data_IF_846461010434
#
_entry.id   IF_846461010434
#
_cell.length_a   1.000
_cell.length_b   1.000
_cell.length_c   1.000
_cell.angle_alpha   90.00
_cell.angle_beta   90.00
_cell.angle_gamma   90.00
#
_symmetry.space_group_name_H-M   'P 1'
#
loop_
_entity.id
_entity.type
_entity.pdbx_description
1 polymer ?
#
# COMPACT_ATOMS: atom_id res chain seq x y z
N UNK A 1 75.84 -21.57 -17.54
CA UNK A 1 74.55 -22.53 -18.08
C UNK A 1 73.91 -21.34 -18.72
N UNK A 2 74.20 -20.77 -20.14
CA UNK A 2 73.79 -21.54 -20.93
C UNK A 2 71.83 -21.11 -21.30
N UNK A 3 71.82 -20.34 -22.22
CA UNK A 3 70.69 -19.59 -22.92
C UNK A 3 69.50 -20.82 -23.32
N UNK A 4 68.35 -20.75 -23.65
CA UNK A 4 67.55 -21.59 -24.73
C UNK A 4 66.44 -21.37 -24.77
N UNK A 5 65.09 -21.51 -25.35
CA UNK A 5 63.71 -21.86 -25.84
C UNK A 5 63.19 -20.28 -25.99
N UNK A 6 63.51 -19.72 -27.57
CA UNK A 6 62.37 -19.93 -28.40
C UNK A 6 61.20 -20.68 -28.80
N UNK A 7 60.68 -19.82 -29.89
CA UNK A 7 59.06 -20.52 -30.12
C UNK A 7 58.08 -20.31 -29.29
N UNK A 8 56.87 -19.62 -29.93
CA UNK A 8 56.93 -18.85 -30.87
C UNK A 8 55.57 -17.89 -30.93
N UNK A 9 55.14 -16.73 -31.74
CA UNK A 9 53.90 -15.86 -31.86
C UNK A 9 52.72 -16.94 -32.44
N UNK A 10 51.65 -16.62 -32.27
CA UNK A 10 50.51 -16.84 -32.92
C UNK A 10 48.96 -16.05 -32.11
N UNK A 11 48.86 -14.49 -32.44
CA UNK A 11 47.44 -14.79 -33.12
C UNK A 11 46.26 -15.12 -32.91
N UNK A 12 45.15 -14.21 -32.89
CA UNK A 12 43.50 -14.61 -33.05
C UNK A 12 42.72 -14.81 -31.81
N UNK A 13 42.32 -13.71 -31.36
CA UNK A 13 40.95 -13.03 -31.66
C UNK A 13 39.68 -13.77 -31.07
N UNK A 14 38.88 -13.32 -30.26
CA UNK A 14 37.75 -13.32 -30.03
C UNK A 14 36.82 -14.08 -28.93
N UNK A 15 35.91 -14.06 -28.30
CA UNK A 15 35.07 -14.04 -27.46
C UNK A 15 34.98 -15.12 -26.28
N UNK A 16 34.47 -14.15 -25.11
CA UNK A 16 34.41 -14.71 -24.20
C UNK A 16 33.29 -13.58 -23.19
N UNK A 17 32.45 -13.64 -23.70
CA UNK A 17 30.82 -12.89 -22.80
C UNK A 17 31.39 -13.15 -21.15
N UNK A 18 32.13 -12.40 -20.58
CA UNK A 18 32.14 -12.76 -18.87
C UNK A 18 30.29 -12.66 -18.67
N UNK A 19 29.20 -13.35 -18.17
CA UNK A 19 28.25 -12.50 -17.61
C UNK A 19 28.34 -11.73 -16.47
N UNK A 20 28.47 -10.78 -16.98
CA UNK A 20 28.15 -9.26 -15.83
C UNK A 20 27.36 -9.91 -15.26
N UNK A 21 27.26 -10.19 -14.06
CA UNK A 21 26.30 -10.33 -12.93
C UNK A 21 25.64 -8.99 -13.06
N UNK A 22 24.58 -8.90 -13.29
CA UNK A 22 23.53 -7.07 -13.30
C UNK A 22 23.16 -7.56 -11.44
N UNK A 23 24.15 -6.55 -11.09
CA UNK A 23 23.36 -6.10 -9.91
C UNK A 23 22.26 -5.86 -9.54
N UNK A 24 21.33 -7.13 -9.56
CA UNK A 24 19.80 -7.46 -9.08
C UNK A 24 19.62 -5.92 -8.13
N UNK A 25 19.42 -5.48 -8.69
CA UNK A 25 18.37 -4.27 -7.99
C UNK A 25 17.03 -4.79 -7.19
N UNK A 26 17.49 -4.73 -5.66
CA UNK A 26 16.09 -5.02 -4.92
C UNK A 26 15.51 -4.13 -5.05
N UNK A 27 14.33 -3.86 -5.78
CA UNK A 27 13.01 -3.52 -5.43
C UNK A 27 13.16 -3.77 -4.07
N UNK A 28 12.89 -2.66 -3.29
CA UNK A 28 12.71 -2.65 -1.49
C UNK A 28 11.40 -3.73 -1.32
N UNK A 29 11.99 -4.82 -1.10
CA UNK A 29 11.26 -6.17 -1.16
C UNK A 29 9.36 -5.69 -0.32
N UNK A 30 8.37 -5.53 -1.21
CA UNK A 30 7.21 -5.49 -0.05
C UNK A 30 7.52 -6.23 1.12
N UNK A 31 7.25 -5.81 2.79
CA UNK A 31 7.40 -6.53 3.80
C UNK A 31 6.41 -7.92 4.02
N UNK A 32 7.10 -9.18 4.83
CA UNK A 32 6.20 -9.93 4.56
C UNK A 32 4.63 -9.63 5.28
N UNK A 33 4.28 -10.99 4.72
CA UNK A 33 2.53 -11.00 5.25
C UNK A 33 2.02 -10.84 6.83
N UNK A 34 1.44 -10.35 7.69
CA UNK A 34 1.57 -10.50 8.83
C UNK A 34 1.05 -12.32 8.97
N UNK A 35 1.94 -13.28 9.93
CA UNK A 35 1.46 -14.37 9.95
C UNK A 35 -0.11 -14.70 10.90
N UNK A 36 -0.50 -15.48 10.20
CA UNK A 36 -2.04 -15.69 11.06
C UNK A 36 -2.56 -14.79 11.43
N UNK A 37 -2.98 -13.24 10.90
CA UNK A 37 -3.60 -12.62 11.28
C UNK A 37 -3.93 -11.23 10.44
N UNK A 38 -4.90 -10.46 10.50
CA UNK A 38 -5.17 -9.39 9.66
C UNK A 38 -4.24 -8.31 10.56
N UNK A 39 -3.29 -7.30 9.19
CA UNK A 39 -3.12 -6.19 9.84
C UNK A 39 -3.52 -4.71 9.14
N UNK A 40 -3.50 -3.71 9.63
CA UNK A 40 -3.90 -2.49 8.42
C UNK A 40 -2.19 -1.84 8.44
N UNK A 41 -1.77 -1.42 6.96
CA UNK A 41 -0.72 -0.89 6.81
C UNK A 41 -0.98 0.01 5.95
N UNK A 42 0.37 1.22 6.10
CA UNK A 42 -0.12 2.48 6.11
C UNK A 42 -1.19 3.30 5.75
N UNK A 43 -1.86 3.64 7.21
CA UNK A 43 -3.02 4.02 7.26
C UNK A 43 -2.72 5.69 6.72
N UNK A 44 -3.72 6.40 5.99
CA UNK A 44 -3.88 8.01 5.95
C UNK A 44 -4.71 8.50 5.29
N UNK A 45 -4.68 9.65 5.80
CA UNK A 45 -6.15 10.40 5.32
C UNK A 45 -5.23 12.44 5.33
N UNK A 46 -5.35 13.32 4.03
CA UNK A 46 -4.90 14.21 4.06
C UNK A 46 -5.87 15.10 4.78
N UNK A 47 -5.57 16.23 5.15
CA UNK A 47 -6.53 17.19 6.01
C UNK A 47 -7.45 17.96 5.14
N UNK A 48 -8.39 18.10 5.26
CA UNK A 48 -10.23 18.55 5.15
C UNK A 48 -10.65 19.74 6.27
N UNK A 49 -11.44 20.60 5.27
CA UNK A 49 -11.93 21.31 6.21
C UNK A 49 -13.46 20.66 6.68
N UNK A 50 -13.72 21.31 7.70
CA UNK A 50 -15.34 21.56 7.78
C UNK A 50 -16.29 21.26 6.93
N UNK A 51 -17.14 20.19 6.30
CA UNK A 51 -18.48 20.44 5.15
C UNK A 51 -17.40 19.42 4.58
N UNK A 52 -16.13 19.46 4.14
CA UNK A 52 -15.48 18.73 3.09
C UNK A 52 -15.56 17.00 3.22
N UNK A 53 -15.24 16.58 2.34
CA UNK A 53 -15.17 15.00 1.72
C UNK A 53 -13.87 14.79 2.38
N UNK A 54 -13.11 14.12 3.08
CA UNK A 54 -11.80 13.25 3.23
C UNK A 54 -11.69 12.03 2.92
N UNK A 55 -10.61 11.34 2.33
CA UNK A 55 -10.53 10.35 1.85
C UNK A 55 -9.06 9.67 2.67
N UNK A 56 -9.61 8.33 3.44
CA UNK A 56 -8.85 7.61 3.79
C UNK A 56 -8.07 6.34 3.12
N UNK A 57 -6.81 6.48 3.09
CA UNK A 57 -6.10 5.30 2.07
C UNK A 57 -5.20 4.14 3.35
N UNK A 58 -5.55 3.20 3.05
CA UNK A 58 -5.21 1.62 3.47
C UNK A 58 -5.04 0.52 2.99
N UNK A 59 -4.12 -0.34 3.86
CA UNK A 59 -3.82 -1.56 3.04
C UNK A 59 -4.20 -2.63 4.27
N UNK A 60 -5.00 -3.32 4.02
CA UNK A 60 -5.15 -4.70 4.89
C UNK A 60 -4.53 -5.65 4.53
N UNK A 61 -3.59 -6.11 5.05
CA UNK A 61 -2.92 -7.41 4.72
C UNK A 61 -3.43 -8.24 5.67
N UNK A 62 -4.04 -9.69 4.73
CA UNK A 62 -4.61 -10.84 5.59
C UNK A 62 -3.88 -11.91 5.13
N UNK A 63 -2.69 -12.04 6.26
CA UNK A 63 -1.77 -13.07 6.43
C UNK A 63 -2.42 -14.46 7.36
N UNK A 64 -3.85 -14.68 7.41
CA UNK A 64 -4.46 -15.57 8.14
C UNK A 64 -4.74 -16.67 6.20
N UNK A 65 -5.00 -17.80 6.53
CA UNK A 65 -5.23 -19.19 5.60
C UNK A 65 -6.76 -19.41 5.01
N UNK A 66 -7.63 -18.26 5.50
CA UNK A 66 -9.00 -17.84 4.89
C UNK A 66 -9.27 -16.76 4.79
N UNK A 67 -9.84 -16.29 3.72
CA UNK A 67 -10.67 -14.96 3.18
C UNK A 67 -11.43 -14.47 4.45
N UNK A 68 -11.32 -13.49 4.63
CA UNK A 68 -12.68 -12.03 5.56
C UNK A 68 -13.02 -11.35 4.50
N UNK A 69 -14.16 -10.38 4.83
CA UNK A 69 -15.13 -9.67 3.84
C UNK A 69 -14.96 -7.93 4.92
N UNK A 70 -14.55 -7.00 4.41
CA UNK A 70 -14.99 -5.44 5.14
C UNK A 70 -16.39 -5.45 4.42
N UNK A 71 -17.40 -5.30 5.57
CA UNK A 71 -18.40 -5.15 5.35
C UNK A 71 -18.98 -3.24 5.78
N UNK A 72 -18.50 -3.04 6.74
CA UNK A 72 -18.32 -1.52 7.27
C UNK A 72 -17.33 -0.81 7.77
N UNK A 73 -17.40 0.53 7.91
CA UNK A 73 -16.10 1.57 8.63
C UNK A 73 -17.03 2.47 8.83
N UNK A 74 -16.85 3.02 10.26
CA UNK A 74 -17.26 4.07 11.13
C UNK A 74 -16.40 5.28 11.54
N UNK A 75 -16.10 6.33 11.71
CA UNK A 75 -15.15 7.41 12.22
C UNK A 75 -16.20 8.69 13.07
N UNK A 76 -16.73 7.84 13.95
CA UNK A 76 -17.64 8.88 14.88
C UNK A 76 -17.05 9.85 15.39
N UNK A 77 -15.94 10.24 15.96
CA UNK A 77 -15.67 11.80 15.84
C UNK A 77 -15.36 12.83 14.79
N UNK A 78 -15.46 11.94 13.31
CA UNK A 78 -15.23 12.98 12.48
C UNK A 78 -16.21 13.08 11.18
N UNK A 79 -17.24 12.16 11.11
CA UNK A 79 -18.19 11.81 10.29
C UNK A 79 -19.22 10.81 10.76
N UNK A 80 -20.49 11.00 10.25
CA UNK A 80 -21.66 9.81 10.39
C UNK A 80 -21.76 9.44 9.39
N UNK A 81 -20.69 10.06 8.23
CA UNK A 81 -21.03 8.95 6.61
C UNK A 81 -19.47 8.40 6.24
N UNK A 82 -19.72 7.16 6.11
CA UNK A 82 -18.38 6.69 5.23
C UNK A 82 -18.25 5.85 4.03
N UNK A 83 -17.98 5.99 3.37
CA UNK A 83 -18.17 5.30 2.04
C UNK A 83 -16.97 3.81 2.08
N UNK A 84 -17.07 2.86 1.57
CA UNK A 84 -15.95 2.14 1.04
C UNK A 84 -15.73 2.21 -0.54
N UNK A 85 -14.95 1.69 -0.87
CA UNK A 85 -14.30 1.83 -2.13
C UNK A 85 -13.11 1.17 -1.89
N UNK A 86 -12.80 0.06 -3.38
CA UNK A 86 -11.90 -0.64 -3.47
C UNK A 86 -10.95 -0.40 -4.48
N UNK A 87 -9.29 -0.63 -4.66
CA UNK A 87 -8.67 -0.41 -5.68
C UNK A 87 -8.17 -1.76 -5.74
N UNK A 88 -7.74 -1.84 -7.40
CA UNK A 88 -7.60 -3.17 -7.89
C UNK A 88 -6.25 -2.77 -8.57
N UNK A 89 -5.42 -3.01 -8.52
CA UNK A 89 -3.45 -2.66 -8.88
C UNK A 89 -3.63 -1.20 -8.14
N UNK A 90 -3.13 -0.25 -8.69
CA UNK A 90 -2.97 1.00 -8.86
C UNK A 90 -4.37 1.86 -9.31
N UNK A 91 -5.30 1.38 -9.46
CA UNK A 91 -6.24 1.88 -10.22
C UNK A 91 -7.97 1.59 -9.50
N UNK A 92 -8.40 2.42 -9.19
CA UNK A 92 -9.72 3.14 -8.38
C UNK A 92 -10.60 2.06 -9.28
N UNK A 93 -10.97 0.69 -8.56
CA UNK A 93 -11.40 -0.20 -9.84
C UNK A 93 -13.22 0.32 -9.80
N UNK A 94 -13.76 0.96 -9.22
CA UNK A 94 -14.88 1.47 -9.43
C UNK A 94 -14.83 3.13 -8.34
N UNK A 95 -15.12 3.94 -9.30
CA UNK A 95 -15.69 5.12 -7.93
C UNK A 95 -16.90 4.80 -7.59
N UNK A 96 -17.80 3.89 -7.85
CA UNK A 96 -19.13 3.92 -7.14
C UNK A 96 -18.48 3.24 -5.65
N UNK A 97 -19.65 4.04 -4.61
CA UNK A 97 -20.08 2.70 -3.48
C UNK A 97 -19.63 1.40 -3.57
N UNK A 98 -18.71 0.60 -2.66
CA UNK A 98 -18.64 -0.76 -2.48
C UNK A 98 -19.75 -1.09 -1.60
N UNK A 99 -20.30 -1.99 -1.35
CA UNK A 99 -21.18 -2.48 -0.47
C UNK A 99 -20.39 -3.41 0.91
N UNK A 100 -18.94 -3.88 0.58
CA UNK A 100 -18.71 -4.83 0.68
C UNK A 100 -16.90 -4.79 0.07
N UNK A 101 -16.09 -5.92 0.86
CA UNK A 101 -14.62 -5.45 -0.23
C UNK A 101 -14.19 -7.17 0.20
N UNK A 102 -13.37 -7.83 -0.44
CA UNK A 102 -13.08 -9.20 -0.13
C UNK A 102 -11.91 -8.93 0.31
N UNK A 103 -11.49 -9.45 1.41
CA UNK A 103 -9.85 -9.74 1.79
C UNK A 103 -9.39 -11.47 1.44
N UNK A 104 -9.55 -11.69 0.66
CA UNK A 104 -8.72 -12.81 0.28
C UNK A 104 -7.87 -13.74 1.19
N UNK A 105 -7.39 -14.93 1.32
CA UNK A 105 -6.56 -15.37 2.20
C UNK A 105 -5.09 -15.26 1.44
N UNK A 106 -3.60 -14.79 2.46
CA UNK A 106 -2.64 -14.31 2.23
C UNK A 106 -2.89 -13.67 1.00
N UNK A 107 -3.00 -12.37 1.06
CA UNK A 107 -2.92 -11.05 0.38
C UNK A 107 -3.25 -9.89 0.57
N UNK A 108 -2.67 -9.11 0.23
CA UNK A 108 -2.68 -7.66 0.38
C UNK A 108 -4.06 -7.27 -0.33
N UNK A 109 -5.00 -6.33 0.14
CA UNK A 109 -6.08 -5.35 -0.78
C UNK A 109 -5.93 -3.78 -0.14
N UNK A 110 -5.87 -2.74 -0.99
CA UNK A 110 -6.01 -1.34 -0.79
C UNK A 110 -7.10 -0.86 -0.86
N UNK A 111 -7.37 -0.61 0.12
CA UNK A 111 -8.89 0.08 0.66
C UNK A 111 -8.89 1.56 0.13
N UNK A 112 -9.83 2.63 0.22
CA UNK A 112 -10.81 3.69 0.52
C UNK A 112 -11.59 4.09 1.39
N UNK A 113 -11.38 4.92 2.16
CA UNK A 113 -12.88 5.06 2.08
C UNK A 113 -12.84 6.89 2.59
N UNK A 114 -13.88 7.00 2.15
CA UNK A 114 -14.26 8.43 1.91
C UNK A 114 -15.56 8.76 3.27
N UNK A 115 -14.87 9.89 3.73
CA UNK A 115 -15.23 10.27 4.85
C UNK A 115 -16.02 11.88 4.30
N UNK A 116 -17.33 11.27 4.29
CA UNK A 116 -18.53 12.34 4.01
C UNK A 116 -18.39 13.76 4.64
N UNK A 117 -19.09 14.40 4.32
CA UNK A 117 -19.37 16.27 5.28
C UNK A 117 -18.65 15.99 6.61
N UNK A 118 -17.24 15.72 6.66
CA UNK A 118 -16.56 16.09 7.28
C UNK A 118 -16.78 17.07 8.99
N UNK A 119 -17.28 16.77 10.42
CA UNK A 119 -17.92 17.58 11.25
C UNK A 119 -16.72 18.85 11.87
N UNK A 120 -15.33 17.96 11.65
CA UNK A 120 -14.39 19.43 12.06
C UNK A 120 -13.01 19.08 11.48
N UNK A 121 -12.84 20.58 11.06
CA UNK A 121 -11.44 20.43 9.97
C UNK A 121 -10.19 19.06 10.46
N UNK A 122 -10.22 18.24 9.49
CA UNK A 122 -8.68 17.67 10.13
C UNK A 122 -7.25 18.24 9.65
N UNK A 123 -6.31 18.96 10.83
CA UNK A 123 -5.33 19.33 10.84
C UNK A 123 -4.46 18.37 10.55
N UNK A 124 -3.05 18.60 10.41
CA UNK A 124 -2.16 17.69 10.38
C UNK A 124 -1.31 17.26 12.03
N UNK A 125 -1.04 16.11 11.89
CA UNK A 125 -0.58 15.78 13.01
C UNK A 125 -1.99 15.05 14.17
N UNK A 126 -2.93 15.09 13.96
CA UNK A 126 -4.10 14.21 14.27
C UNK A 126 -4.01 13.41 14.11
N UNK A 127 -5.18 12.39 14.94
CA UNK A 127 -4.89 11.20 14.44
C UNK A 127 -6.88 11.06 14.57
N UNK A 128 -6.84 10.48 13.21
CA UNK A 128 -8.22 9.84 13.27
C UNK A 128 -8.69 8.06 13.97
N UNK A 129 -9.58 8.59 14.72
CA UNK A 129 -9.82 6.59 14.61
C UNK A 129 -10.85 6.22 13.65
N UNK A 130 -10.63 4.86 12.88
CA UNK A 130 -11.55 4.28 12.02
C UNK A 130 -11.93 2.78 12.93
N UNK A 131 -13.14 2.57 12.43
CA UNK A 131 -13.70 1.29 13.23
C UNK A 131 -13.92 0.23 11.81
N UNK A 132 -12.95 0.00 11.65
CA UNK A 132 -13.46 -1.31 10.31
C UNK A 132 -14.26 -2.50 11.14
N UNK A 133 -15.56 -3.02 10.18
CA UNK A 133 -16.34 -3.94 10.13
C UNK A 133 -16.15 -5.11 9.19
N UNK A 134 -15.59 -6.08 9.77
CA UNK A 134 -15.02 -7.52 9.30
C UNK A 134 -16.35 -8.37 9.24
N UNK A 135 -16.81 -9.23 8.61
CA UNK A 135 -17.50 -9.81 8.46
C UNK A 135 -17.39 -10.94 9.91
N UNK A 136 -15.65 -11.97 9.69
CA UNK A 136 -15.62 -12.94 10.68
C UNK A 136 -14.36 -12.48 11.55
N UNK A 137 -13.72 -11.38 11.92
CA UNK A 137 -12.80 -11.32 12.40
C UNK A 137 -13.31 -9.69 13.22
N UNK A 138 -14.46 -9.81 13.17
CA UNK A 138 -15.54 -8.87 14.05
C UNK A 138 -14.72 -7.03 13.72
N UNK A 139 -14.80 -6.31 14.75
CA UNK A 139 -14.67 -5.18 14.83
C UNK A 139 -12.50 -5.00 14.68
N UNK A 140 -12.36 -3.95 13.84
CA UNK A 140 -10.65 -3.23 14.09
C UNK A 140 -10.92 -2.01 14.04
N UNK A 141 -10.07 -1.69 14.90
CA UNK A 141 -9.74 -0.23 15.10
C UNK A 141 -8.41 0.22 14.33
N UNK A 142 -8.46 1.04 14.17
CA UNK A 142 -7.52 1.72 13.31
C UNK A 142 -7.08 3.24 13.45
N UNK A 143 -5.54 3.35 13.91
CA UNK A 143 -5.45 5.23 13.85
C UNK A 143 -4.62 5.11 12.50
N UNK A 144 -5.56 6.38 11.91
CA UNK A 144 -5.08 7.24 10.64
C UNK A 144 -4.09 8.30 11.14
N UNK A 145 -3.17 8.87 10.97
CA UNK A 145 -2.42 9.86 10.93
C UNK A 145 -2.95 10.57 9.98
N UNK A 146 -3.44 11.89 10.23
CA UNK A 146 -3.81 13.23 9.30
C UNK A 146 -2.31 13.75 8.77
N UNK A 147 -1.76 14.12 7.59
CA UNK A 147 -0.88 14.04 6.92
C UNK A 147 -1.42 15.54 5.89
N UNK A 148 -0.45 16.15 5.69
CA UNK A 148 -0.59 17.39 5.06
C UNK A 148 -1.06 17.27 3.80
N UNK A 149 -1.92 17.91 2.36
CA UNK A 149 -2.04 17.54 1.21
C UNK A 149 -0.88 18.22 0.83
N UNK A 150 -0.17 17.85 -0.12
CA UNK A 150 1.33 18.23 -0.82
C UNK A 150 0.11 19.14 -1.98
N UNK A 151 0.59 20.47 -1.36
CA UNK A 151 0.56 21.44 -2.83
C UNK A 151 1.06 21.55 -4.69
N UNK A 152 1.90 20.66 -4.24
CA UNK A 152 2.77 20.48 -5.60
C UNK A 152 2.20 19.14 -6.32
N UNK A 153 0.85 18.56 -6.49
CA UNK A 153 0.21 17.58 -7.20
C UNK A 153 -0.90 18.54 -8.14
N UNK A 154 -1.08 19.39 -8.20
CA UNK A 154 -2.24 20.25 -9.21
C UNK A 154 -1.58 20.86 -10.68
N UNK A 155 -1.26 20.65 -11.41
CA UNK A 155 -0.65 21.38 -12.91
C UNK A 155 -1.88 22.23 -12.90
N UNK A 156 -1.43 23.59 -12.61
CA UNK A 156 -2.18 24.29 -13.42
C UNK A 156 -2.37 24.97 -14.81
#
# INVERSE_FOLDING_TARGET
MRYGWIIGGILAWLVGCGPQQSAEQTTPGEAPLPEGRLAVEAPVVYTAAAGDSAVVTLRIANGTAEADTLVGAEAPAVTRTVVLRALVGDTVQTSQPAARIVLPARSRVTVQLVLRNVQQALTPGQVVLVDLSLARQGRLRVRVPVEQANAEALPM
#
